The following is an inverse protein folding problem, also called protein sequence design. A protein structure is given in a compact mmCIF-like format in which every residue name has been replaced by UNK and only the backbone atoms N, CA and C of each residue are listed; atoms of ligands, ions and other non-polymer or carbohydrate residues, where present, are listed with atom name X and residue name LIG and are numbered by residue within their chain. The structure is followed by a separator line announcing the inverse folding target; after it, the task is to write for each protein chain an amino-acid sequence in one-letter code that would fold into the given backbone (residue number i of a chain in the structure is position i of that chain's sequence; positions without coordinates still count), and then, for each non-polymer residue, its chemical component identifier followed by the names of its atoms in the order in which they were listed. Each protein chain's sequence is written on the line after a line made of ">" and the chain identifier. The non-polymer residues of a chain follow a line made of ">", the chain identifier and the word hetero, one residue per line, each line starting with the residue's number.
data_IF_080466160499
#
_entry.id   IF_080466160499
#
_cell.length_a   1.000
_cell.length_b   1.000
_cell.length_c   1.000
_cell.angle_alpha   90.00
_cell.angle_beta   90.00
_cell.angle_gamma   90.00
#
_symmetry.space_group_name_H-M   'P 1'
#
loop_
_entity.id
_entity.type
_entity.pdbx_description
1 polymer ?
#
# COMPACT_ATOMS: atom_id res chain seq x y z
N UNK A 1 14.99 -4.47 3.37
CA UNK A 1 14.79 -4.20 5.49
C UNK A 1 15.11 -2.88 5.26
N UNK A 2 16.73 -2.62 5.31
CA UNK A 2 17.42 -0.84 5.39
C UNK A 2 17.02 0.39 4.67
N UNK A 3 16.23 -0.12 3.81
CA UNK A 3 16.18 0.75 2.91
C UNK A 3 14.34 1.03 3.46
N UNK A 4 13.52 0.33 3.68
CA UNK A 4 12.16 0.86 4.29
C UNK A 4 11.84 1.01 6.05
N UNK A 5 13.24 0.62 6.21
CA UNK A 5 13.40 1.09 8.00
C UNK A 5 13.58 2.48 7.58
N UNK A 6 14.85 2.95 6.64
CA UNK A 6 14.97 4.57 6.52
C UNK A 6 13.88 4.85 5.78
N UNK A 7 13.20 4.95 5.05
CA UNK A 7 11.81 5.42 4.66
C UNK A 7 10.07 5.38 5.93
N UNK A 8 10.50 4.38 6.96
CA UNK A 8 9.80 5.30 7.88
C UNK A 8 10.39 5.31 9.27
N UNK A 9 11.82 6.27 9.16
CA UNK A 9 12.41 6.74 10.21
C UNK A 9 11.66 8.03 9.84
N UNK A 10 11.21 8.93 10.54
CA UNK A 10 11.15 10.09 10.91
C UNK A 10 12.18 10.98 11.22
N UNK A 11 12.98 11.72 10.38
CA UNK A 11 14.16 12.56 10.63
C UNK A 11 13.83 13.86 10.96
N UNK A 12 12.23 14.26 11.47
CA UNK A 12 12.37 15.65 12.06
C UNK A 12 12.09 15.09 13.70
N UNK A 13 12.50 14.00 14.00
CA UNK A 13 12.55 13.24 15.09
C UNK A 13 13.54 12.60 15.54
N UNK A 14 14.23 12.35 16.85
CA UNK A 14 15.12 11.93 17.37
C UNK A 14 15.07 10.22 17.16
N UNK A 15 15.12 9.66 16.42
CA UNK A 15 15.41 8.35 15.50
C UNK A 15 15.77 6.91 16.46
N UNK A 16 14.23 6.90 17.39
CA UNK A 16 14.76 5.48 18.34
C UNK A 16 15.12 4.29 17.41
N UNK A 17 16.39 3.61 17.60
CA UNK A 17 16.56 2.41 17.20
C UNK A 17 16.74 1.29 18.01
N UNK A 18 15.80 0.77 17.79
CA UNK A 18 15.66 -0.58 18.97
C UNK A 18 15.29 -1.61 17.54
N UNK A 19 15.59 -2.85 18.33
CA UNK A 19 14.94 -4.61 17.92
C UNK A 19 13.81 -4.71 17.08
N UNK A 20 12.97 -4.15 18.49
CA UNK A 20 11.23 -4.19 17.96
C UNK A 20 10.75 -3.25 17.30
N UNK A 21 11.57 -1.74 16.36
CA UNK A 21 11.08 -1.64 15.60
C UNK A 21 11.49 -2.08 14.35
N UNK A 22 12.56 -2.26 14.07
CA UNK A 22 12.99 -3.27 12.87
C UNK A 22 12.04 -5.06 12.69
N UNK A 23 11.81 -5.53 13.88
CA UNK A 23 10.44 -6.44 13.99
C UNK A 23 9.19 -5.74 12.84
N UNK A 24 8.71 -4.58 13.54
CA UNK A 24 7.72 -3.98 13.21
C UNK A 24 7.95 -3.51 11.75
N UNK A 25 8.78 -3.23 11.20
CA UNK A 25 8.78 -2.65 9.83
C UNK A 25 9.21 -4.05 9.14
N UNK A 26 9.57 -5.27 9.51
CA UNK A 26 9.64 -7.22 9.04
C UNK A 26 8.20 -6.94 8.29
N UNK A 27 7.08 -6.78 9.32
CA UNK A 27 5.93 -7.45 9.25
C UNK A 27 5.23 -6.64 8.25
N UNK A 28 5.02 -5.59 8.63
CA UNK A 28 4.92 -4.54 7.40
C UNK A 28 5.06 -4.72 6.04
N UNK A 29 6.36 -5.00 5.79
CA UNK A 29 6.87 -5.53 4.17
C UNK A 29 6.53 -6.80 4.46
N UNK A 30 6.21 -8.22 5.20
CA UNK A 30 5.70 -9.32 4.51
C UNK A 30 4.26 -8.44 4.49
N UNK A 31 3.65 -7.92 4.78
CA UNK A 31 2.29 -8.12 5.00
C UNK A 31 1.39 -7.28 3.86
N UNK A 32 3.05 -6.31 3.52
CA UNK A 32 2.53 -5.38 1.81
C UNK A 32 2.93 -6.58 0.69
N UNK A 33 4.02 -6.92 0.75
CA UNK A 33 4.47 -8.47 -0.24
C UNK A 33 3.51 -9.26 -0.40
N UNK A 34 2.64 -9.99 0.90
CA UNK A 34 1.59 -10.99 0.54
C UNK A 34 0.96 -10.56 -0.39
N UNK A 35 -0.14 -9.55 0.11
CA UNK A 35 -1.38 -8.48 -0.26
C UNK A 35 -0.85 -8.35 -2.10
N UNK A 36 0.22 -7.81 -2.60
CA UNK A 36 0.88 -7.76 -3.74
C UNK A 36 0.93 -9.01 -4.44
N UNK A 37 1.25 -10.26 -3.24
CA UNK A 37 1.56 -11.09 -4.23
C UNK A 37 0.07 -12.26 -4.21
N UNK A 38 -0.88 -11.83 -3.35
CA UNK A 38 -1.89 -12.45 -3.81
C UNK A 38 -2.52 -11.80 -4.80
N UNK A 39 -2.83 -10.24 -5.11
CA UNK A 39 -3.47 -10.04 -6.32
C UNK A 39 -2.62 -9.82 -7.55
N UNK A 40 -1.39 -10.10 -7.67
CA UNK A 40 -0.62 -10.66 -9.07
C UNK A 40 -1.29 -12.28 -9.03
N UNK A 41 -1.26 -13.04 -8.10
CA UNK A 41 -1.77 -14.89 -8.54
C UNK A 41 -3.27 -14.65 -9.07
N UNK A 42 -3.68 -13.34 -8.42
CA UNK A 42 -5.34 -13.46 -8.65
C UNK A 42 -5.46 -13.00 -10.35
N UNK A 43 -4.83 -12.77 -11.21
CA UNK A 43 -4.21 -11.58 -12.40
C UNK A 43 -3.52 -12.58 -13.62
N UNK A 44 -3.43 -13.79 -12.85
CA UNK A 44 -2.65 -14.99 -13.75
C UNK A 44 -3.09 -14.74 -15.54
N UNK A 45 -4.31 -15.32 -15.41
CA UNK A 45 -4.78 -15.12 -16.67
C UNK A 45 -5.66 -13.91 -17.56
N UNK A 46 -5.29 -12.80 -16.35
CA UNK A 46 -6.32 -11.31 -16.91
C UNK A 46 -5.59 -10.46 -18.38
N UNK A 47 -6.47 -10.30 -18.78
CA UNK A 47 -5.75 -9.64 -19.93
C UNK A 47 -6.58 -8.53 -20.07
N UNK A 48 -5.77 -6.86 -19.83
CA UNK A 48 -6.66 -5.51 -20.01
C UNK A 48 -7.36 -5.54 -20.89
N UNK A 49 -7.07 -5.25 -22.18
CA UNK A 49 -7.42 -5.07 -23.40
C UNK A 49 -8.72 -6.40 -23.64
N UNK A 50 -8.79 -7.30 -23.28
CA UNK A 50 -10.17 -8.10 -23.75
C UNK A 50 -11.21 -8.49 -22.51
N UNK A 51 -10.10 -8.46 -20.94
CA UNK A 51 -11.52 -8.98 -19.75
C UNK A 51 -11.43 -7.78 -19.09
N UNK A 52 -11.01 -6.24 -19.61
CA UNK A 52 -11.15 -5.48 -18.72
C UNK A 52 -12.78 -5.11 -19.07
N UNK A 53 -13.50 -4.55 -17.49
CA UNK A 53 -14.57 -4.05 -17.51
C UNK A 53 -15.00 -2.53 -18.00
N UNK A 54 -16.28 -2.01 -18.26
CA UNK A 54 -16.38 -0.80 -18.23
C UNK A 54 -17.15 -0.21 -17.10
N UNK A 55 -16.87 0.84 -16.05
CA UNK A 55 -16.92 1.37 -15.03
C UNK A 55 -18.57 1.44 -14.80
N UNK A 56 -19.73 1.15 -15.29
CA UNK A 56 -20.72 0.71 -15.64
C UNK A 56 -20.82 -0.76 -14.73
N UNK A 57 -19.97 -1.53 -15.74
CA UNK A 57 -20.48 -3.04 -15.25
C UNK A 57 -19.64 -3.74 -13.59
N UNK A 58 -19.12 -3.03 -13.22
CA UNK A 58 -18.32 -3.10 -11.96
C UNK A 58 -19.04 -3.14 -11.07
N UNK A 59 -19.15 -3.67 -9.90
CA UNK A 59 -19.58 -4.31 -8.43
C UNK A 59 -19.26 -2.60 -8.09
N UNK A 60 -20.21 -2.07 -7.04
CA UNK A 60 -20.33 -1.16 -6.15
C UNK A 60 -18.64 -1.45 -5.37
N UNK A 61 -18.27 -2.57 -4.82
CA UNK A 61 -17.34 -2.58 -4.02
C UNK A 61 -15.73 -2.93 -4.81
N UNK A 62 -16.31 -2.76 -6.16
CA UNK A 62 -14.65 -2.57 -7.11
C UNK A 62 -14.65 -1.31 -7.45
N UNK A 63 -15.99 -0.60 -7.15
CA UNK A 63 -15.59 0.66 -7.61
C UNK A 63 -15.40 1.61 -6.47
N UNK A 64 -15.38 1.22 -4.68
CA UNK A 64 -15.11 1.73 -3.92
C UNK A 64 -13.47 1.19 -3.84
N UNK A 65 -13.10 0.28 -4.81
CA UNK A 65 -11.66 -0.28 -4.37
C UNK A 65 -11.02 0.60 -5.26
N UNK A 66 -11.61 1.13 -6.17
CA UNK A 66 -10.66 2.14 -7.45
C UNK A 66 -10.49 3.28 -6.69
N UNK A 67 -12.02 3.73 -6.04
CA UNK A 67 -11.74 5.34 -5.48
C UNK A 67 -10.86 4.83 -4.38
N UNK A 68 -10.85 3.94 -3.43
CA UNK A 68 -9.56 4.36 -2.38
C UNK A 68 -8.29 4.16 -2.76
N UNK A 69 -7.72 3.45 -4.00
CA UNK A 69 -7.02 3.73 -5.01
C UNK A 69 -6.47 5.13 -5.06
N UNK A 70 -7.40 5.42 -5.95
CA UNK A 70 -6.79 7.02 -5.81
C UNK A 70 -6.97 8.27 -5.56
N UNK A 71 -7.40 7.49 -4.05
CA UNK A 71 -7.19 8.50 -2.69
C UNK A 71 -5.72 8.08 -2.51
N UNK A 72 -5.18 7.25 -2.25
CA UNK A 72 -4.32 6.45 -1.94
C UNK A 72 -2.96 6.94 -2.72
N UNK A 73 -2.76 7.39 -3.82
CA UNK A 73 -2.28 7.79 -5.26
C UNK A 73 -2.10 9.10 -4.66
N UNK A 74 -3.50 10.23 -4.78
CA UNK A 74 -3.13 11.38 -4.05
C UNK A 74 -2.07 12.02 -3.15
N UNK A 75 -2.36 10.79 -1.91
CA UNK A 75 -2.11 10.99 -0.63
C UNK A 75 -0.17 10.93 -0.55
N UNK A 76 -0.16 9.33 -1.53
CA UNK A 76 1.05 8.86 -1.56
C UNK A 76 2.08 10.08 -2.50
N UNK A 77 1.75 10.52 -3.61
CA UNK A 77 2.25 11.67 -4.28
C UNK A 77 2.41 13.02 -3.59
N UNK A 78 1.83 13.32 -2.93
CA UNK A 78 1.89 14.08 -2.03
C UNK A 78 2.77 14.37 -0.97
N UNK A 79 2.60 13.29 -0.25
CA UNK A 79 4.10 13.05 0.67
C UNK A 79 5.68 12.54 0.19
N UNK A 80 5.62 12.03 -1.51
CA UNK A 80 6.86 12.27 -2.24
C UNK A 80 7.30 13.82 -1.97
N UNK A 81 5.86 14.64 -2.65
CA UNK A 81 6.31 15.74 -3.21
C UNK A 81 7.14 16.77 -1.59
N UNK A 82 6.31 16.44 -0.52
CA UNK A 82 7.02 17.15 0.77
C UNK A 82 8.32 16.50 1.18
N UNK A 83 8.78 15.17 0.42
CA UNK A 83 9.57 14.44 1.11
C UNK A 83 9.42 13.62 2.54
N UNK A 84 7.85 13.83 2.91
CA UNK A 84 7.58 12.64 4.26
C UNK A 84 7.49 11.48 4.03
N UNK A 85 8.76 10.61 3.58
CA UNK A 85 8.27 8.81 3.33
C UNK A 85 7.80 8.50 4.43
N UNK A 86 7.95 8.42 5.55
CA UNK A 86 7.23 7.85 6.70
C UNK A 86 5.60 7.86 6.35
N UNK A 87 5.35 8.52 6.31
CA UNK A 87 4.03 8.98 5.59
C UNK A 87 3.41 8.22 4.51
N UNK A 88 4.28 7.93 3.91
CA UNK A 88 4.09 7.46 2.13
C UNK A 88 4.04 5.56 3.03
N UNK A 89 4.73 5.38 4.16
CA UNK A 89 4.89 3.92 4.77
C UNK A 89 3.66 3.79 5.58
N UNK A 90 3.70 4.29 6.09
CA UNK A 90 1.96 4.34 6.88
C UNK A 90 0.58 4.51 6.12
N UNK A 91 0.63 5.01 5.10
CA UNK A 91 -0.18 4.95 4.12
C UNK A 91 -0.51 4.02 3.16
N UNK A 92 0.78 3.25 2.61
CA UNK A 92 0.50 2.08 2.14
C UNK A 92 0.38 0.62 3.31
N UNK A 93 1.21 0.90 4.20
CA UNK A 93 0.53 -0.61 5.40
C UNK A 93 -0.83 -0.15 5.78
N UNK A 94 -1.38 0.70 5.65
CA UNK A 94 -2.45 1.21 6.22
C UNK A 94 -3.56 0.50 4.98
N UNK A 95 -3.49 0.88 3.90
CA UNK A 95 -4.06 0.35 2.68
C UNK A 95 -4.23 -1.53 2.61
N UNK A 96 -3.00 -1.74 2.66
CA UNK A 96 -2.91 -3.69 2.85
C UNK A 96 -3.24 -3.60 3.60
N UNK A 97 -3.52 -3.30 5.13
CA UNK A 97 -4.04 -3.92 5.92
C UNK A 97 -5.86 -4.05 6.34
N UNK A 98 -5.97 -2.85 6.12
CA UNK A 98 -7.25 -2.48 6.39
C UNK A 98 -8.54 -2.22 5.32
N UNK A 99 -7.94 -1.66 3.95
CA UNK A 99 -8.64 -1.69 2.98
C UNK A 99 -8.66 -2.83 2.40
N UNK A 100 -7.80 -3.65 1.27
CA UNK A 100 -7.57 -4.56 0.59
C UNK A 100 -7.46 -6.15 1.51
N UNK A 101 -6.94 -5.67 2.62
CA UNK A 101 -7.17 -7.17 3.16
C UNK A 101 -8.42 -7.71 4.58
N UNK A 102 -9.18 -6.22 4.39
CA UNK A 102 -10.40 -6.88 5.62
C UNK A 102 -11.46 -6.25 4.99
N UNK A 103 -11.43 -5.58 4.27
CA UNK A 103 -12.51 -5.18 3.11
C UNK A 103 -12.92 -5.94 1.63
N UNK A 104 -11.71 -5.65 0.90
CA UNK A 104 -11.43 -6.19 -0.35
C UNK A 104 -11.13 -7.45 -0.36
#
# INVERSE_FOLDING_TARGET
>A
MLRLWAASADYKSDISLGREILGRNTDAYRRIRNTWRFLLGNLYDFDPARDGADEADLLEIDRWALHRTAELVGKVTAAYDDFEFYRVYHLLHNFCAVDLSAVY
#
